data_IF_059765625560
#
_entry.id   IF_059765625560
#
_cell.length_a   1.000
_cell.length_b   1.000
_cell.length_c   1.000
_cell.angle_alpha   90.00
_cell.angle_beta   90.00
_cell.angle_gamma   90.00
#
_symmetry.space_group_name_H-M   'P 1'
#
loop_
_entity.id
_entity.type
_entity.pdbx_description
1 polymer ?
#
# COMPACT_ATOMS: atom_id res chain seq x y z
N UNK A 1 29.13 50.76 -39.78
CA UNK A 1 27.72 50.84 -39.46
C UNK A 1 27.65 49.01 -38.86
N UNK A 2 27.28 49.52 -37.09
CA UNK A 2 27.18 48.46 -36.70
C UNK A 2 25.65 48.05 -35.97
N UNK A 3 25.10 47.22 -36.66
CA UNK A 3 23.51 46.62 -36.16
C UNK A 3 23.76 45.84 -35.35
N UNK A 4 23.63 46.00 -33.65
CA UNK A 4 22.83 45.38 -32.80
C UNK A 4 21.81 45.09 -32.80
N UNK A 5 21.57 43.60 -33.02
CA UNK A 5 20.11 43.16 -32.95
C UNK A 5 19.75 42.86 -31.08
N UNK A 6 18.91 43.69 -30.42
CA UNK A 6 18.34 43.04 -29.21
C UNK A 6 17.36 41.83 -29.34
N UNK A 7 18.41 40.92 -28.45
CA UNK A 7 17.11 39.42 -28.22
C UNK A 7 16.48 39.88 -27.09
N UNK A 8 15.28 39.99 -27.22
CA UNK A 8 14.19 39.41 -25.93
C UNK A 8 14.28 38.16 -25.96
N UNK A 9 14.47 38.19 -24.46
CA UNK A 9 14.10 37.10 -23.91
C UNK A 9 12.77 37.02 -23.07
N UNK A 10 12.01 36.65 -23.85
CA UNK A 10 10.75 36.14 -23.38
C UNK A 10 10.66 35.11 -22.14
N UNK A 11 10.73 36.79 -20.68
CA UNK A 11 10.36 35.63 -19.07
C UNK A 11 8.88 35.12 -19.44
N UNK A 12 8.72 33.38 -19.50
CA UNK A 12 7.91 32.99 -19.04
C UNK A 12 7.07 33.49 -17.77
N UNK A 13 6.18 33.95 -18.24
CA UNK A 13 5.37 34.42 -16.99
C UNK A 13 4.31 33.40 -16.21
N UNK A 14 5.39 33.14 -14.89
CA UNK A 14 5.17 31.73 -14.24
C UNK A 14 3.64 32.74 -13.30
N UNK A 15 2.31 31.69 -13.28
CA UNK A 15 1.72 31.86 -13.05
C UNK A 15 1.07 32.37 -11.58
N UNK A 16 0.47 33.31 -11.42
CA UNK A 16 0.60 33.78 -9.66
C UNK A 16 0.42 32.70 -8.62
N UNK A 17 1.42 32.16 -7.52
CA UNK A 17 0.69 31.43 -6.84
C UNK A 17 -0.12 31.32 -6.07
N UNK A 18 -1.64 31.15 -6.79
CA UNK A 18 -3.20 30.65 -6.04
C UNK A 18 -2.90 29.82 -4.78
N UNK A 19 -3.29 30.54 -3.71
CA UNK A 19 -2.80 29.80 -2.19
C UNK A 19 -4.14 28.47 -2.17
N UNK A 20 -4.11 27.56 -2.42
CA UNK A 20 -4.83 25.91 -2.60
C UNK A 20 -4.30 25.68 -1.18
N UNK A 21 -5.70 25.48 -0.18
CA UNK A 21 -5.46 24.88 0.63
C UNK A 21 -5.26 23.21 1.25
N UNK A 22 -6.34 23.07 -0.33
CA UNK A 22 -6.20 21.28 -0.40
C UNK A 22 -5.90 20.71 -2.23
N UNK A 23 -4.64 20.13 -1.95
CA UNK A 23 -4.47 19.57 -3.29
C UNK A 23 -4.75 17.96 -3.62
N UNK A 24 -5.26 17.93 -4.69
CA UNK A 24 -5.60 16.35 -4.78
C UNK A 24 -4.67 16.15 -5.73
N UNK A 25 -3.91 15.15 -5.81
CA UNK A 25 -3.08 14.63 -6.86
C UNK A 25 -3.63 13.21 -7.38
N UNK A 26 -3.57 12.91 -8.70
CA UNK A 26 -4.00 11.96 -9.49
C UNK A 26 -2.67 11.39 -10.18
N UNK A 27 -2.43 10.24 -9.84
CA UNK A 27 -1.26 9.97 -10.44
C UNK A 27 -1.75 8.57 -11.48
N UNK A 28 -0.90 9.41 -12.73
CA UNK A 28 -1.73 8.58 -14.23
C UNK A 28 -0.50 8.35 -15.37
N UNK A 29 -0.76 6.64 -15.65
CA UNK A 29 -0.05 6.69 -16.91
C UNK A 29 -0.85 5.35 -17.99
N UNK A 30 -1.03 5.92 -19.18
CA UNK A 30 -1.58 5.39 -19.97
C UNK A 30 -3.08 4.79 -19.14
N UNK A 31 -3.67 5.83 -18.61
CA UNK A 31 -5.12 5.46 -17.85
C UNK A 31 -6.50 6.23 -18.35
N UNK A 32 -6.59 6.29 -20.20
CA UNK A 32 -7.58 6.45 -20.95
C UNK A 32 -8.99 6.26 -20.58
N UNK A 33 -9.03 4.94 -20.45
CA UNK A 33 -10.52 4.11 -20.13
C UNK A 33 -10.88 4.33 -18.18
N UNK A 34 -10.23 5.09 -17.93
CA UNK A 34 -10.61 5.46 -16.37
C UNK A 34 -10.71 6.57 -15.82
N UNK A 35 -9.66 6.99 -15.98
CA UNK A 35 -9.42 8.80 -15.61
C UNK A 35 -10.47 9.90 -16.37
N UNK A 36 -11.49 9.69 -17.00
CA UNK A 36 -12.59 10.50 -16.75
C UNK A 36 -13.64 10.33 -15.92
N UNK A 37 -13.32 9.51 -15.74
CA UNK A 37 -14.41 9.23 -14.07
C UNK A 37 -13.68 9.34 -13.28
N UNK A 38 -12.62 9.08 -12.67
CA UNK A 38 -11.84 9.47 -11.78
C UNK A 38 -11.57 11.18 -11.87
N UNK A 39 -11.57 11.52 -12.80
CA UNK A 39 -11.18 13.35 -13.17
C UNK A 39 -12.59 13.38 -12.38
N UNK A 40 -13.85 13.15 -13.02
CA UNK A 40 -15.02 13.47 -12.75
C UNK A 40 -15.48 13.34 -11.49
N UNK A 41 -14.96 12.16 -10.65
CA UNK A 41 -15.69 11.57 -9.25
C UNK A 41 -14.69 12.56 -7.72
N UNK A 42 -13.64 12.96 -8.78
CA UNK A 42 -12.61 14.30 -7.63
C UNK A 42 -13.07 15.81 -8.14
N UNK A 43 -13.37 16.10 -8.97
CA UNK A 43 -14.61 17.34 -9.35
C UNK A 43 -15.21 17.64 -8.69
N UNK A 44 -16.50 16.58 -8.61
CA UNK A 44 -17.67 15.95 -7.95
C UNK A 44 -17.56 16.25 -6.39
N UNK A 45 -16.34 15.60 -5.68
CA UNK A 45 -15.99 15.51 -4.50
C UNK A 45 -15.75 16.64 -4.10
N UNK A 46 -14.84 17.29 -4.64
CA UNK A 46 -14.04 18.48 -4.36
C UNK A 46 -15.66 20.03 -4.28
N UNK A 47 -16.42 19.75 -5.07
CA UNK A 47 -17.70 20.22 -4.73
C UNK A 47 -18.42 20.12 -3.74
N UNK A 48 -18.84 18.76 -3.46
CA UNK A 48 -19.73 18.32 -2.30
C UNK A 48 -18.60 18.60 -0.79
N UNK A 49 -17.41 18.76 -0.76
CA UNK A 49 -16.60 19.34 0.11
C UNK A 49 -16.83 20.74 0.34
N UNK A 50 -17.20 21.79 -0.38
CA UNK A 50 -17.47 23.27 -0.34
C UNK A 50 -18.37 23.72 -0.85
N UNK A 51 -19.33 22.74 -1.09
CA UNK A 51 -20.98 23.71 -0.88
C UNK A 51 -21.53 23.03 0.70
N UNK A 52 -20.90 22.51 1.63
CA UNK A 52 -21.21 22.20 2.73
C UNK A 52 -22.46 21.32 2.76
N UNK A 53 -22.32 20.29 1.99
CA UNK A 53 -23.30 19.16 2.04
C UNK A 53 -22.84 18.35 2.45
N UNK A 54 -21.53 17.99 2.18
CA UNK A 54 -20.42 16.91 3.44
C UNK A 54 -20.08 17.72 4.23
N UNK A 55 -20.22 17.47 5.74
CA UNK A 55 -19.83 17.95 6.77
C UNK A 55 -18.28 17.86 7.27
N UNK A 56 -17.49 18.79 6.46
CA UNK A 56 -16.48 18.70 6.64
C UNK A 56 -16.45 20.11 7.95
N UNK A 57 -16.60 19.62 8.72
CA UNK A 57 -16.34 20.08 10.32
C UNK A 57 -16.39 21.85 10.28
N UNK A 58 -16.93 22.21 9.65
CA UNK A 58 -16.90 24.04 9.48
C UNK A 58 -15.57 25.16 8.76
N UNK A 59 -14.71 24.08 8.28
CA UNK A 59 -13.79 24.72 7.98
C UNK A 59 -13.94 24.64 6.34
N UNK A 60 -13.82 26.30 6.58
CA UNK A 60 -14.66 26.81 4.80
C UNK A 60 -13.06 26.74 4.02
N UNK A 61 -12.34 25.53 3.17
CA UNK A 61 -11.87 25.42 2.22
C UNK A 61 -12.14 26.65 1.18
N UNK A 62 -11.04 27.41 1.12
CA UNK A 62 -10.85 28.81 0.33
C UNK A 62 -10.56 28.35 -1.28
N UNK A 63 -9.59 27.24 -1.44
CA UNK A 63 -9.22 27.33 -2.43
C UNK A 63 -8.85 25.81 -2.86
N UNK A 64 -8.88 24.75 -3.82
CA UNK A 64 -8.44 23.72 -3.97
C UNK A 64 -7.62 23.58 -5.75
N UNK A 65 -6.55 22.84 -5.58
CA UNK A 65 -5.69 22.46 -7.14
C UNK A 65 -5.99 21.06 -7.10
N UNK A 66 -5.88 20.48 -8.81
CA UNK A 66 -6.07 18.97 -9.02
C UNK A 66 -4.83 19.17 -9.52
N UNK A 67 -3.49 17.75 -9.41
CA UNK A 67 -2.70 17.90 -10.09
C UNK A 67 -2.67 16.66 -10.30
N UNK A 68 -2.42 16.43 -12.29
CA UNK A 68 -2.20 15.11 -12.49
C UNK A 68 -1.10 14.89 -12.92
N UNK A 69 -0.66 13.95 -12.20
CA UNK A 69 1.28 13.45 -12.44
C UNK A 69 1.08 12.64 -13.19
N UNK A 70 1.61 12.51 -14.32
CA UNK A 70 1.24 11.92 -15.09
C UNK A 70 2.35 11.26 -16.44
N UNK A 71 2.83 10.58 -16.23
CA UNK A 71 4.01 9.45 -16.99
C UNK A 71 4.72 9.38 -18.17
N UNK A 72 3.91 10.52 -18.98
CA UNK A 72 4.11 10.40 -20.14
C UNK A 72 3.26 9.66 -21.27
N UNK A 73 2.17 9.84 -20.87
CA UNK A 73 0.79 8.49 -21.75
C UNK A 73 1.06 9.32 -23.18
N UNK A 74 1.04 8.01 -23.93
CA UNK A 74 0.51 8.18 -25.04
C UNK A 74 -0.85 7.90 -25.90
N UNK A 75 -1.86 7.57 -25.03
CA UNK A 75 -3.11 7.10 -24.84
C UNK A 75 -4.35 8.06 -25.39
N UNK A 76 -4.11 9.71 -24.57
CA UNK A 76 -4.88 10.74 -24.53
C UNK A 76 -5.23 10.51 -23.46
N UNK A 77 -4.07 9.92 -22.53
CA UNK A 77 -4.83 9.92 -21.06
C UNK A 77 -5.20 11.84 -20.59
N UNK A 78 -3.83 12.45 -20.41
CA UNK A 78 -4.08 13.89 -20.09
C UNK A 78 -5.41 15.17 -20.51
N UNK A 79 -5.64 14.13 -22.10
CA UNK A 79 -6.67 15.53 -22.45
C UNK A 79 -8.12 14.56 -21.87
N UNK A 80 -8.43 13.57 -21.64
CA UNK A 80 -9.79 13.17 -21.47
C UNK A 80 -9.74 13.47 -20.05
N UNK A 81 -8.96 13.97 -19.44
CA UNK A 81 -8.85 14.40 -17.84
C UNK A 81 -9.41 15.67 -17.95
N UNK A 82 -8.83 16.67 -18.55
CA UNK A 82 -9.25 17.81 -18.81
C UNK A 82 -10.76 17.93 -19.80
N UNK A 83 -11.23 17.02 -20.39
CA UNK A 83 -12.38 17.51 -20.90
C UNK A 83 -13.55 16.79 -19.85
N UNK A 84 -12.62 15.64 -18.87
CA UNK A 84 -13.73 15.46 -17.81
C UNK A 84 -13.99 16.64 -16.31
N UNK A 85 -13.10 17.39 -16.42
CA UNK A 85 -12.80 18.63 -15.59
C UNK A 85 -13.80 19.84 -15.95
N UNK A 86 -13.76 20.18 -17.48
CA UNK A 86 -14.82 20.90 -17.59
C UNK A 86 -14.30 22.37 -17.09
N UNK A 87 -15.18 23.10 -16.50
CA UNK A 87 -14.63 24.56 -16.03
C UNK A 87 -13.90 24.48 -15.36
N UNK A 88 -14.02 23.40 -14.04
CA UNK A 88 -12.85 23.28 -13.27
C UNK A 88 -11.25 23.16 -13.53
N UNK A 89 -11.52 22.85 -14.85
CA UNK A 89 -10.18 22.72 -15.64
C UNK A 89 -8.95 23.69 -15.43
N UNK A 90 -9.05 24.61 -14.65
CA UNK A 90 -8.75 25.67 -14.39
C UNK A 90 -7.84 25.66 -12.88
N UNK A 91 -8.37 24.95 -12.50
CA UNK A 91 -7.24 24.53 -11.05
C UNK A 91 -6.38 23.29 -11.55
N UNK A 92 -6.27 22.55 -12.41
CA UNK A 92 -5.48 21.59 -13.09
C UNK A 92 -4.07 21.57 -13.05
N UNK A 93 -3.01 21.62 -12.20
CA UNK A 93 -1.83 21.43 -13.22
C UNK A 93 -1.42 19.88 -13.75
N UNK A 94 -0.68 20.12 -14.09
CA UNK A 94 -0.24 19.11 -14.95
C UNK A 94 0.98 19.11 -14.59
N UNK A 95 1.63 17.94 -14.37
CA UNK A 95 3.18 17.45 -14.05
C UNK A 95 3.34 15.99 -14.71
N UNK A 96 4.62 16.36 -15.20
CA UNK A 96 5.30 15.22 -16.32
C UNK A 96 6.63 15.03 -15.24
N UNK A 97 6.48 13.60 -14.93
CA UNK A 97 7.17 12.84 -14.37
C UNK A 97 8.50 11.63 -15.16
N UNK A 98 9.59 12.51 -14.64
CA UNK A 98 10.46 11.43 -16.03
C UNK A 98 10.18 9.70 -15.42
N UNK A 99 10.38 9.05 -16.83
CA UNK A 99 10.88 7.49 -16.64
C UNK A 99 11.86 7.22 -17.60
N UNK A 100 12.76 6.08 -16.00
CA UNK A 100 13.71 5.11 -16.87
C UNK A 100 12.58 4.17 -17.72
N UNK A 101 14.13 3.58 -19.15
CA UNK A 101 13.47 2.54 -20.15
C UNK A 101 13.19 1.45 -19.20
N UNK A 102 14.00 1.14 -17.99
CA UNK A 102 13.30 -0.30 -16.95
C UNK A 102 11.98 -0.41 -16.38
N UNK A 103 11.60 0.89 -15.88
CA UNK A 103 10.11 1.19 -15.02
C UNK A 103 9.20 0.15 -16.01
N UNK A 104 8.93 0.10 -17.70
CA UNK A 104 8.34 -0.73 -18.11
C UNK A 104 8.33 -1.96 -17.85
N UNK A 105 9.20 -2.79 -17.44
CA UNK A 105 10.03 -3.99 -17.09
C UNK A 105 9.36 -4.70 -16.02
N UNK A 106 9.50 -2.88 -14.85
CA UNK A 106 8.77 -3.96 -13.65
C UNK A 106 7.28 -3.37 -13.85
N UNK A 107 6.58 -4.29 -13.66
CA UNK A 107 5.01 -3.77 -13.06
C UNK A 107 5.15 -3.79 -11.74
N UNK A 108 4.91 -2.87 -10.60
CA UNK A 108 4.81 -2.63 -9.24
C UNK A 108 3.27 -3.55 -9.16
N UNK A 109 3.30 -3.94 -8.31
CA UNK A 109 1.90 -4.39 -7.44
C UNK A 109 0.91 -3.65 -7.63
N UNK A 110 0.95 -2.50 -7.96
CA UNK A 110 -0.70 -1.85 -8.35
C UNK A 110 -0.14 -1.45 -9.73
N UNK A 111 0.28 -2.24 -10.92
CA UNK A 111 -0.05 -2.10 -11.98
C UNK A 111 0.57 -0.70 -12.36
N UNK A 112 1.34 -0.10 -12.05
CA UNK A 112 1.85 1.63 -12.05
C UNK A 112 3.34 1.66 -12.41
N UNK A 113 3.64 1.65 -13.48
CA UNK A 113 5.57 1.92 -13.55
C UNK A 113 5.54 3.45 -12.99
N UNK A 114 6.79 3.52 -12.58
CA UNK A 114 7.42 4.44 -11.73
C UNK A 114 6.35 5.53 -10.89
N UNK A 115 5.56 4.35 -10.02
CA UNK A 115 4.70 5.04 -9.03
C UNK A 115 5.64 5.72 -8.10
N UNK A 116 6.46 5.66 -7.72
CA UNK A 116 7.01 6.19 -6.28
C UNK A 116 7.44 7.82 -7.15
N UNK A 117 7.72 7.76 -8.59
CA UNK A 117 7.94 9.25 -9.08
C UNK A 117 6.99 10.40 -9.36
N UNK A 118 5.80 9.30 -9.55
CA UNK A 118 4.09 10.15 -9.76
C UNK A 118 4.09 10.47 -8.34
N UNK A 119 4.20 9.53 -7.55
CA UNK A 119 4.15 10.19 -5.71
C UNK A 119 4.44 11.47 -5.68
N UNK A 120 6.37 11.18 -5.80
CA UNK A 120 7.01 12.80 -5.57
C UNK A 120 6.66 13.93 -6.10
N UNK A 121 6.00 13.78 -7.09
CA UNK A 121 5.71 14.75 -8.15
C UNK A 121 4.76 15.23 -7.72
N UNK A 122 3.33 14.47 -7.34
CA UNK A 122 2.54 15.25 -6.60
C UNK A 122 2.75 15.87 -5.04
N UNK A 123 3.81 14.96 -4.12
CA UNK A 123 3.99 15.52 -3.40
C UNK A 123 4.92 17.11 -3.47
N UNK A 124 5.49 17.04 -4.06
CA UNK A 124 6.40 18.18 -4.14
C UNK A 124 5.41 19.48 -4.90
N UNK A 125 4.22 19.26 -6.20
CA UNK A 125 2.89 19.76 -6.19
C UNK A 125 2.43 20.43 -5.26
N UNK A 126 2.34 19.98 -3.85
CA UNK A 126 1.30 19.94 -2.87
C UNK A 126 2.29 20.70 -1.78
N UNK A 127 3.19 20.57 -1.63
CA UNK A 127 4.39 21.18 -0.78
C UNK A 127 4.50 22.78 -1.02
N UNK A 128 3.49 23.69 -0.93
CA UNK A 128 3.20 24.66 -1.06
C UNK A 128 2.96 25.79 0.10
N UNK A 129 3.38 27.27 -0.20
CA UNK A 129 2.51 27.93 1.11
C UNK A 129 0.71 27.67 1.20
N UNK A 130 0.54 27.65 2.34
CA UNK A 130 -1.14 27.55 2.21
C UNK A 130 -2.02 26.05 2.10
N UNK A 131 -1.03 24.74 2.00
CA UNK A 131 -1.44 23.80 1.40
C UNK A 131 -1.83 23.19 2.78
N UNK A 132 -2.82 22.61 3.64
CA UNK A 132 -3.45 21.99 4.59
C UNK A 132 -3.06 20.25 4.38
N UNK A 133 -3.69 20.19 3.03
CA UNK A 133 -4.27 18.75 3.11
C UNK A 133 -3.94 18.06 1.17
N UNK A 134 -3.48 17.17 1.31
CA UNK A 134 -3.11 16.29 -0.22
C UNK A 134 -3.77 15.32 0.05
N UNK A 135 -4.43 15.04 -1.05
CA UNK A 135 -5.24 14.04 -1.42
C UNK A 135 -4.70 13.02 -2.36
N UNK A 136 -4.05 11.83 -2.53
CA UNK A 136 -3.82 10.96 -3.26
C UNK A 136 -4.83 10.14 -4.11
N UNK A 137 -4.88 10.34 -5.23
CA UNK A 137 -5.39 9.26 -5.94
C UNK A 137 -5.06 8.56 -7.42
N UNK A 138 -5.19 7.07 -7.55
CA UNK A 138 -4.87 6.39 -8.76
C UNK A 138 -5.92 6.52 -9.84
N UNK A 139 -5.19 7.22 -11.25
CA UNK A 139 -5.85 7.18 -12.05
C UNK A 139 -6.45 5.97 -12.62
N UNK A 140 -5.98 4.68 -12.33
CA UNK A 140 -6.58 3.35 -13.06
C UNK A 140 -7.82 2.69 -12.25
N UNK A 141 -8.24 3.96 -10.92
CA UNK A 141 -9.46 2.90 -10.41
C UNK A 141 -10.88 2.86 -10.98
N UNK A 142 -11.69 2.09 -11.05
CA UNK A 142 -13.09 2.13 -11.55
C UNK A 142 -14.31 2.31 -10.54
N UNK A 143 -13.67 1.95 -9.79
CA UNK A 143 -14.73 2.34 -8.64
C UNK A 143 -14.36 3.70 -7.42
N UNK A 144 -14.17 4.60 -8.36
CA UNK A 144 -13.52 6.24 -7.44
C UNK A 144 -15.06 6.11 -7.64
N UNK A 145 -15.15 7.40 -6.19
CA UNK A 145 -16.71 7.97 -5.91
C UNK A 145 -16.47 9.69 -5.01
N UNK A 146 -17.04 10.40 -5.79
CA UNK A 146 -16.44 11.86 -4.91
C UNK A 146 -16.65 11.73 -3.69
N UNK A 147 -17.33 11.12 -2.69
CA UNK A 147 -17.18 11.26 -1.05
C UNK A 147 -15.79 10.39 -0.59
N UNK A 148 -14.97 9.96 -1.60
CA UNK A 148 -13.47 9.57 -1.43
C UNK A 148 -12.57 11.13 -1.06
N UNK A 149 -13.17 11.90 -1.84
CA UNK A 149 -12.11 13.03 -1.48
C UNK A 149 -12.87 13.75 -0.11
N UNK A 150 -13.89 13.88 0.40
CA UNK A 150 -14.22 14.35 1.79
C UNK A 150 -13.64 13.60 2.87
N UNK A 151 -13.39 12.42 2.64
CA UNK A 151 -13.19 11.19 3.35
C UNK A 151 -12.09 10.89 3.53
N UNK A 152 -11.12 11.20 2.95
CA UNK A 152 -9.60 11.28 3.01
C UNK A 152 -9.24 12.62 3.51
N UNK A 153 -9.64 14.04 2.65
CA UNK A 153 -9.21 15.38 3.85
C UNK A 153 -9.40 15.46 4.65
N UNK A 154 -11.41 15.29 5.02
CA UNK A 154 -11.84 15.76 6.37
C UNK A 154 -11.18 15.73 7.38
N UNK A 155 -10.82 14.46 7.83
CA UNK A 155 -10.11 14.05 8.78
C UNK A 155 -8.75 14.57 8.94
N UNK A 156 -8.01 15.16 8.21
CA UNK A 156 -6.62 16.17 8.25
C UNK A 156 -7.15 17.24 8.32
N UNK A 157 -8.18 17.95 7.80
CA UNK A 157 -8.73 19.26 7.80
C UNK A 157 -9.22 19.75 9.36
N UNK A 158 -10.03 18.48 9.77
CA UNK A 158 -11.01 19.09 10.68
C UNK A 158 -10.00 18.62 11.96
N UNK A 159 -9.77 17.91 11.72
CA UNK A 159 -9.50 16.66 13.17
C UNK A 159 -8.06 16.63 13.23
N UNK A 160 -6.80 17.01 12.57
CA UNK A 160 -5.82 16.50 12.52
C UNK A 160 -4.95 15.74 13.20
N UNK A 161 -5.56 14.83 12.02
CA UNK A 161 -5.12 13.50 11.73
C UNK A 161 -3.71 14.00 10.47
N UNK A 162 -2.77 13.23 10.39
CA UNK A 162 -1.38 13.66 9.79
C UNK A 162 -1.95 12.27 8.18
N UNK A 163 -2.25 11.08 8.28
CA UNK A 163 -2.19 10.19 7.29
C UNK A 163 -3.43 9.89 7.64
N UNK A 164 -4.76 9.36 6.35
CA UNK A 164 -5.89 8.72 6.26
C UNK A 164 -5.68 7.66 5.44
N UNK A 165 -5.52 6.64 5.96
CA UNK A 165 -5.33 5.51 4.65
C UNK A 165 -7.30 5.07 4.68
N UNK A 166 -7.67 4.56 3.22
CA UNK A 166 -8.26 4.43 2.76
C UNK A 166 -9.02 2.57 3.41
N UNK A 167 -9.56 2.33 3.99
CA UNK A 167 -10.60 1.27 4.17
C UNK A 167 -11.45 0.64 3.41
N UNK A 168 -11.23 -0.30 2.42
CA UNK A 168 -11.97 -1.22 1.38
C UNK A 168 -12.55 -2.12 2.09
N UNK A 169 -13.85 -2.16 1.47
CA UNK A 169 -14.54 -3.91 1.81
C UNK A 169 -14.10 -4.69 0.77
N UNK A 170 -13.69 -6.10 1.38
CA UNK A 170 -13.16 -6.72 0.86
C UNK A 170 -13.49 -8.30 1.49
N UNK A 171 -14.08 -9.20 0.65
CA UNK A 171 -14.11 -10.26 0.66
C UNK A 171 -13.14 -11.45 1.82
N UNK A 172 -13.60 -12.20 2.51
CA UNK A 172 -12.36 -12.67 3.73
C UNK A 172 -11.44 -13.21 2.67
N UNK A 173 -11.55 -13.32 1.44
CA UNK A 173 -10.18 -14.24 1.01
C UNK A 173 -9.80 -13.42 -0.03
N UNK A 174 -10.14 -12.20 -0.40
CA UNK A 174 -9.71 -11.09 -1.18
C UNK A 174 -8.31 -10.32 -0.32
N UNK A 175 -7.39 -9.84 -0.92
CA UNK A 175 -6.24 -9.41 0.03
C UNK A 175 -5.40 -10.04 1.12
N UNK A 176 -5.77 -11.91 0.97
CA UNK A 176 -4.83 -12.36 1.59
C UNK A 176 -3.72 -12.24 1.91
N UNK A 177 -2.66 -11.96 1.23
CA UNK A 177 -1.22 -11.14 1.43
C UNK A 177 -1.53 -10.19 2.09
N UNK A 178 -2.42 -9.21 2.43
CA UNK A 178 -2.48 -8.31 3.27
C UNK A 178 -2.68 -8.84 4.64
N UNK A 179 -4.09 -9.69 5.05
CA UNK A 179 -4.31 -10.08 5.89
C UNK A 179 -3.58 -11.61 6.42
N UNK A 180 -2.34 -11.87 5.60
CA UNK A 180 -2.07 -13.23 6.21
C UNK A 180 -0.55 -12.60 6.48
N UNK A 181 -0.11 -11.64 5.80
CA UNK A 181 1.74 -10.93 6.15
C UNK A 181 1.66 -9.63 6.67
N UNK A 182 1.26 -8.45 5.37
CA UNK A 182 1.36 -7.37 5.26
C UNK A 182 0.88 -6.62 6.94
N UNK A 183 -0.43 -6.99 7.20
CA UNK A 183 -0.91 -6.48 8.35
C UNK A 183 -0.61 -6.67 9.60
N UNK A 184 -0.55 -8.14 9.93
CA UNK A 184 -0.08 -8.40 11.12
C UNK A 184 1.57 -8.11 11.30
N UNK A 185 2.57 -8.08 10.59
CA UNK A 185 3.70 -7.81 10.73
C UNK A 185 4.19 -6.39 11.11
N UNK A 186 3.03 -5.73 9.96
CA UNK A 186 2.98 -4.05 10.17
C UNK A 186 2.91 -3.84 11.45
N UNK A 187 1.69 -4.50 12.10
CA UNK A 187 1.28 -4.23 13.90
C UNK A 187 2.50 -4.66 14.62
N UNK A 188 2.70 -5.67 14.24
CA UNK A 188 3.93 -6.15 15.16
C UNK A 188 5.01 -5.22 15.59
N UNK A 189 5.59 -4.76 14.24
CA UNK A 189 6.56 -4.01 13.49
C UNK A 189 6.16 -2.37 14.11
N UNK A 190 5.30 -1.97 13.98
CA UNK A 190 4.84 -0.12 14.47
C UNK A 190 4.04 -0.50 15.33
N UNK A 191 3.23 -0.55 15.76
CA UNK A 191 2.48 -0.91 16.73
C UNK A 191 0.89 -0.36 16.49
N UNK A 192 0.56 -0.20 15.78
CA UNK A 192 -0.66 0.27 14.86
C UNK A 192 -1.97 -0.42 14.32
N UNK A 193 -2.63 -0.72 14.33
CA UNK A 193 -3.72 -1.37 13.89
C UNK A 193 -4.25 -0.97 12.41
N UNK A 194 -3.45 -0.51 11.78
CA UNK A 194 -3.61 -0.20 10.43
C UNK A 194 -3.89 -1.33 9.23
N UNK A 195 -5.36 -1.52 8.89
CA UNK A 195 -5.67 -2.80 8.38
C UNK A 195 -5.22 -3.16 6.73
N UNK A 196 -4.93 -1.94 6.00
CA UNK A 196 -4.78 -1.90 4.91
C UNK A 196 -3.68 -0.98 4.01
N UNK A 197 -2.40 -1.23 4.89
CA UNK A 197 -1.13 -0.12 5.24
C UNK A 197 -0.93 -0.20 3.30
N UNK A 198 -0.88 -1.17 2.72
CA UNK A 198 -0.33 -1.37 1.04
C UNK A 198 -1.32 -0.63 0.00
N UNK A 199 -2.35 0.02 0.55
CA UNK A 199 -3.12 1.31 -0.26
C UNK A 199 -2.50 1.76 -1.27
N UNK A 200 -2.37 1.71 -2.26
CA UNK A 200 -1.89 3.00 -3.10
C UNK A 200 -2.58 5.03 -2.69
N UNK A 201 -4.24 4.76 -2.47
CA UNK A 201 -4.82 6.21 -2.30
C UNK A 201 -4.04 7.05 -0.40
N UNK A 202 -4.64 8.09 0.16
CA UNK A 202 -4.47 8.46 1.23
C UNK A 202 -4.64 10.08 1.29
N UNK A 203 -4.91 10.38 2.12
CA UNK A 203 -5.26 11.69 2.80
C UNK A 203 -3.66 11.93 3.58
N UNK A 204 -3.00 13.40 3.66
CA UNK A 204 -1.87 13.50 3.87
C UNK A 204 -1.94 15.02 4.45
N UNK A 205 -1.78 15.23 5.62
CA UNK A 205 -1.18 16.44 5.95
C UNK A 205 0.50 17.25 5.65
N UNK A 206 0.34 18.74 5.76
CA UNK A 206 1.60 19.19 5.25
C UNK A 206 2.61 18.64 5.94
N UNK A 207 2.48 18.91 7.33
CA UNK A 207 3.67 18.17 8.02
C UNK A 207 4.26 16.86 7.58
N UNK A 208 3.19 15.76 6.99
CA UNK A 208 3.33 14.82 6.59
C UNK A 208 4.22 14.86 5.56
N UNK A 209 3.58 15.27 3.92
CA UNK A 209 3.85 15.72 3.34
C UNK A 209 5.30 16.26 2.83
N UNK A 210 6.02 17.16 3.93
CA UNK A 210 7.49 17.54 3.88
C UNK A 210 7.90 16.56 4.69
N UNK A 211 7.45 15.69 5.46
CA UNK A 211 8.22 14.34 6.42
C UNK A 211 8.83 13.67 5.25
N UNK A 212 7.86 13.33 4.22
CA UNK A 212 8.00 12.52 2.92
C UNK A 212 8.97 12.88 1.96
N UNK A 213 9.15 13.91 1.83
CA UNK A 213 10.02 14.66 0.55
C UNK A 213 11.35 14.87 1.43
N UNK A 214 11.63 15.12 2.74
CA UNK A 214 12.84 15.02 3.10
C UNK A 214 13.57 13.74 3.24
N UNK A 215 12.73 12.19 2.90
CA UNK A 215 13.07 10.89 3.14
C UNK A 215 13.90 11.11 1.90
N UNK A 216 15.16 10.09 2.14
CA UNK A 216 15.72 9.37 1.49
C UNK A 216 15.46 7.93 0.28
N UNK A 217 14.34 8.02 0.54
CA UNK A 217 13.33 6.68 -0.10
C UNK A 217 13.68 6.80 -2.02
N UNK A 218 12.90 7.79 -2.08
CA UNK A 218 12.57 8.16 -4.03
C UNK A 218 13.87 7.83 -4.92
N UNK A 219 14.69 7.34 -4.43
CA UNK A 219 16.16 7.29 -5.15
C UNK A 219 16.18 5.48 -5.08
N UNK A 220 15.61 4.63 -4.11
CA UNK A 220 15.75 3.48 -3.78
C UNK A 220 15.00 2.56 -4.78
N UNK A 221 15.58 1.43 -5.47
CA UNK A 221 14.75 0.44 -6.39
C UNK A 221 13.86 -0.49 -5.82
N UNK A 222 13.88 -0.83 -4.20
CA UNK A 222 13.01 -0.94 -3.84
C UNK A 222 11.90 -0.22 -3.22
N UNK A 223 11.58 0.97 -3.32
CA UNK A 223 10.54 2.35 -3.09
C UNK A 223 10.20 2.58 -4.65
N UNK A 224 10.37 2.07 -5.27
CA UNK A 224 9.82 2.09 -6.96
C UNK A 224 8.73 0.77 -7.21
N UNK A 225 8.87 0.11 -6.00
CA UNK A 225 8.08 -1.08 -6.14
C UNK A 225 7.08 -1.32 -4.85
N UNK A 226 7.12 -0.64 -3.92
CA UNK A 226 6.38 -0.80 -2.68
C UNK A 226 6.34 0.47 -1.62
N UNK A 227 6.56 1.67 -2.67
CA UNK A 227 6.13 3.09 -2.22
C UNK A 227 5.05 3.24 -1.56
N UNK A 228 3.69 2.45 -1.59
CA UNK A 228 2.81 2.82 -0.67
C UNK A 228 2.47 2.02 0.31
N UNK A 229 3.25 1.28 0.67
CA UNK A 229 3.80 0.39 1.99
C UNK A 229 5.07 1.20 3.18
N UNK A 230 5.56 1.83 2.03
CA UNK A 230 7.03 2.32 2.90
C UNK A 230 6.43 4.06 3.26
N UNK A 231 5.07 4.45 2.71
CA UNK A 231 4.80 5.74 2.84
C UNK A 231 3.78 5.63 4.61
N UNK A 232 3.00 4.69 4.38
CA UNK A 232 2.05 3.86 5.58
C UNK A 232 3.31 3.91 6.29
N UNK A 233 4.28 3.04 6.50
CA UNK A 233 5.29 2.83 7.47
C UNK A 233 6.53 3.88 8.13
N UNK A 234 6.12 5.17 7.39
CA UNK A 234 6.71 6.08 7.28
C UNK A 234 6.00 7.31 8.63
N UNK A 235 4.82 6.93 7.89
CA UNK A 235 3.70 7.94 9.02
C UNK A 235 3.58 6.90 10.14
N UNK A 236 3.57 6.04 10.49
CA UNK A 236 3.49 4.87 11.46
C UNK A 236 4.59 4.90 12.52
N UNK A 237 5.83 4.44 12.08
CA UNK A 237 6.80 4.95 12.38
C UNK A 237 8.08 6.63 12.54
N UNK A 238 6.93 7.71 11.93
CA UNK A 238 7.53 8.73 12.62
C UNK A 238 6.35 9.14 13.38
N UNK A 239 5.45 8.15 14.41
CA UNK A 239 4.69 8.92 15.53
C UNK A 239 3.75 9.74 14.71
N UNK A 240 3.12 9.71 13.13
CA UNK A 240 2.04 10.72 12.77
C UNK A 240 0.47 10.01 13.71
N UNK A 241 -0.84 10.80 13.63
CA UNK A 241 -1.43 10.82 13.99
C UNK A 241 -2.67 10.34 12.62
N UNK A 242 -2.46 8.66 12.65
CA UNK A 242 -3.26 7.96 11.77
C UNK A 242 -4.57 7.64 12.02
N UNK A 243 -6.11 7.62 11.14
CA UNK A 243 -6.48 6.88 11.06
C UNK A 243 -6.81 6.18 9.50
N UNK A 244 -8.21 5.29 9.64
CA UNK A 244 -9.05 5.27 8.40
C UNK A 244 -10.40 5.46 8.05
N UNK A 245 -10.58 5.94 6.80
CA UNK A 245 -11.26 6.00 5.88
C UNK A 245 -12.51 5.12 5.22
N UNK A 246 -13.47 4.54 5.60
CA UNK A 246 -14.24 3.49 4.50
C UNK A 246 -14.60 4.00 3.30
N UNK A 247 -14.35 3.48 2.00
CA UNK A 247 -14.25 3.80 0.94
C UNK A 247 -15.08 2.89 -0.18
N UNK A 248 -15.57 2.17 1.13
CA UNK A 248 -16.39 1.03 -0.06
C UNK A 248 -15.59 -0.21 -0.72
N UNK A 249 -15.87 -0.36 -2.12
CA UNK A 249 -14.99 -1.96 -2.81
C UNK A 249 -14.28 -0.81 -4.04
N UNK A 250 -12.75 -1.42 -3.98
CA UNK A 250 -11.93 -0.56 -4.64
C UNK A 250 -11.99 -1.90 -5.95
N UNK A 251 -11.59 -1.42 -7.31
CA UNK A 251 -11.30 -2.30 -8.51
C UNK A 251 -10.42 -1.36 -9.14
N UNK A 252 -9.40 -2.17 -10.23
CA UNK A 252 -8.98 -1.48 -10.96
C UNK A 252 -8.95 -1.88 -12.52
N UNK A 253 -8.98 -1.09 -13.42
CA UNK A 253 -8.75 -1.60 -14.94
C UNK A 253 -7.41 -2.56 -14.81
N UNK A 254 -7.39 -3.74 -15.19
CA UNK A 254 -6.50 -4.60 -14.97
C UNK A 254 -5.36 -4.26 -16.61
N UNK A 255 -4.41 -4.19 -16.21
CA UNK A 255 -3.34 -3.79 -17.58
C UNK A 255 -2.74 -5.17 -17.44
N UNK A 256 -2.86 -5.14 -18.63
CA UNK A 256 -2.44 -7.25 -19.12
C UNK A 256 -1.99 -8.42 -17.86
N UNK A 257 -1.67 -9.23 -18.19
CA UNK A 257 -1.59 -10.11 -17.07
C UNK A 257 -1.47 -10.04 -15.55
N UNK A 258 -2.33 -10.73 -15.03
CA UNK A 258 -1.92 -10.72 -13.44
C UNK A 258 -0.89 -10.47 -13.10
N UNK A 259 -0.19 -10.04 -11.79
CA UNK A 259 1.24 -10.61 -11.79
C UNK A 259 1.14 -12.00 -10.80
N UNK A 260 2.05 -12.80 -11.37
CA UNK A 260 2.66 -14.24 -10.22
C UNK A 260 2.39 -14.17 -9.23
N UNK A 261 1.93 -15.01 -8.51
CA UNK A 261 1.98 -14.62 -6.67
C UNK A 261 3.82 -14.70 -6.10
N UNK A 262 4.16 -15.55 -6.71
CA UNK A 262 5.83 -15.30 -6.96
C UNK A 262 6.36 -14.05 -6.73
N UNK A 263 5.79 -13.08 -7.97
CA UNK A 263 6.43 -12.04 -8.22
C UNK A 263 5.53 -10.95 -7.01
N UNK A 264 4.70 -11.00 -7.14
CA UNK A 264 3.80 -10.31 -5.96
C UNK A 264 4.41 -10.38 -4.33
N UNK A 265 4.87 -11.88 -4.05
CA UNK A 265 5.53 -11.83 -2.51
C UNK A 265 6.46 -10.87 -2.85
N UNK A 266 7.63 -11.48 -3.84
CA UNK A 266 9.10 -10.64 -3.92
C UNK A 266 8.68 -8.96 -3.88
N UNK A 267 7.94 -8.16 -4.51
CA UNK A 267 7.62 -6.75 -4.36
C UNK A 267 6.92 -7.15 -3.15
N UNK A 268 6.09 -7.32 -2.17
CA UNK A 268 5.30 -6.63 -1.77
C UNK A 268 5.96 -6.87 0.19
N UNK A 269 6.51 -8.28 -0.07
CA UNK A 269 7.21 -9.02 1.13
C UNK A 269 8.52 -8.56 1.28
N UNK A 270 9.17 -8.70 0.08
CA UNK A 270 10.37 -7.70 0.00
C UNK A 270 10.64 -6.30 0.39
N UNK A 271 9.53 -5.37 -0.13
CA UNK A 271 9.31 -3.70 0.54
C UNK A 271 9.59 -4.12 2.24
N UNK A 272 8.31 -4.72 2.61
CA UNK A 272 8.28 -4.81 3.92
C UNK A 272 9.65 -5.38 5.07
N UNK A 273 10.42 -6.28 4.26
CA UNK A 273 11.36 -6.81 4.92
C UNK A 273 12.53 -5.92 4.59
N UNK A 274 12.89 -5.02 3.31
CA UNK A 274 13.66 -3.95 3.24
C UNK A 274 13.35 -2.67 4.23
N UNK A 275 12.28 -2.37 4.82
CA UNK A 275 11.10 -1.59 5.48
C UNK A 275 12.21 -2.01 6.97
N UNK A 276 11.92 -3.21 7.37
CA UNK A 276 12.09 -3.44 8.70
C UNK A 276 13.91 -3.74 8.82
N UNK A 277 14.75 -3.52 7.92
CA UNK A 277 16.23 -3.27 7.78
C UNK A 277 16.27 -2.18 8.39
N UNK A 278 15.50 -1.16 7.65
CA UNK A 278 15.98 0.18 8.11
C UNK A 278 15.66 0.98 8.70
N UNK A 279 14.42 0.05 10.15
CA UNK A 279 13.41 0.90 10.88
C UNK A 279 14.32 0.03 12.57
N UNK A 280 14.96 -0.79 12.16
CA UNK A 280 15.30 -1.17 13.39
C UNK A 280 15.38 -0.88 14.78
N UNK A 281 15.56 0.54 14.89
CA UNK A 281 15.50 1.18 16.10
C UNK A 281 13.88 1.44 16.54
N UNK A 282 13.35 1.43 15.18
CA UNK A 282 11.82 2.04 16.02
C UNK A 282 11.32 0.67 15.88
N UNK A 283 11.27 -0.27 15.62
CA UNK A 283 10.29 -1.61 16.07
C UNK A 283 10.81 -2.50 17.12
N UNK A 284 12.00 -2.53 17.32
CA UNK A 284 12.66 -3.22 18.53
C UNK A 284 11.95 -2.72 19.89
N UNK A 285 11.64 -1.47 19.85
CA UNK A 285 11.60 -0.55 20.85
C UNK A 285 9.71 -0.71 21.68
N UNK A 286 9.00 -1.06 19.96
CA UNK A 286 7.13 -1.09 19.98
C UNK A 286 7.09 -2.60 20.44
N UNK A 287 5.79 -2.16 21.89
CA UNK A 287 5.59 -3.19 22.80
C UNK A 287 3.81 -3.04 22.21
N UNK A 288 3.35 -4.16 21.53
CA UNK A 288 1.79 -4.35 21.74
C UNK A 288 1.24 -3.21 20.34
N UNK A 289 0.31 -3.07 20.12
CA UNK A 289 -0.44 -2.36 19.33
C UNK A 289 -1.39 -1.55 19.50
N UNK A 290 -2.21 -0.40 19.10
CA UNK A 290 -2.91 0.40 19.33
C UNK A 290 -3.75 0.32 18.22
N UNK A 291 -5.42 0.65 18.19
CA UNK A 291 -6.23 0.77 17.61
C UNK A 291 -6.02 2.14 16.33
N UNK A 292 -6.46 1.92 15.10
CA UNK A 292 -6.25 3.52 14.49
C UNK A 292 -7.70 3.51 14.70
N UNK A 293 -8.34 4.51 14.63
CA UNK A 293 -9.88 5.18 14.84
C UNK A 293 -10.11 4.55 12.85
N UNK A 294 -11.59 4.53 12.97
CA UNK A 294 -12.57 4.66 11.75
C UNK A 294 -13.49 5.54 11.61
N UNK A 295 -12.58 6.77 10.42
CA UNK A 295 -13.52 8.10 10.59
C UNK A 295 -14.74 7.77 9.35
N UNK A 296 -15.79 8.00 10.16
CA UNK A 296 -16.94 7.52 8.70
C UNK A 296 -17.64 6.12 8.68
N UNK A 297 -18.78 6.00 8.36
CA UNK A 297 -19.43 4.87 8.48
C UNK A 297 -19.29 4.26 7.00
N UNK A 298 -18.97 2.87 6.94
CA UNK A 298 -18.57 1.88 5.60
C UNK A 298 -20.28 2.06 4.96
N UNK A 299 -19.95 2.02 4.07
CA UNK A 299 -21.03 1.98 2.91
C UNK A 299 -21.40 0.71 2.54
N UNK A 300 -22.65 0.29 2.54
CA UNK A 300 -23.43 -1.22 1.90
C UNK A 300 -22.63 -1.59 0.72
N UNK A 301 -21.75 -2.54 0.62
CA UNK A 301 -21.13 -2.98 -0.38
C UNK A 301 -21.30 -4.59 -0.22
N UNK A 302 -21.81 -5.30 -1.12
CA UNK A 302 -22.13 -6.94 -1.99
C UNK A 302 -20.76 -7.28 -2.27
N UNK A 303 -20.39 -8.11 -1.81
CA UNK A 303 -19.53 -9.48 -1.27
C UNK A 303 -19.76 -10.81 -2.23
N UNK A 304 -19.32 -10.45 -3.96
CA UNK A 304 -19.05 -11.70 -3.94
C UNK A 304 -18.23 -12.85 -3.45
N UNK A 305 -18.26 -14.02 -3.40
CA UNK A 305 -17.76 -15.47 -2.66
C UNK A 305 -16.49 -15.79 -3.62
N UNK A 306 -15.76 -15.60 -3.51
CA UNK A 306 -14.71 -16.25 -5.02
C UNK A 306 -14.24 -17.48 -5.24
N UNK A 307 -14.84 -18.44 -5.56
CA UNK A 307 -14.22 -20.18 -5.86
C UNK A 307 -12.70 -20.15 -5.68
N UNK A 308 -12.20 -21.02 -4.71
CA UNK A 308 -11.11 -21.25 -4.08
C UNK A 308 -10.55 -22.53 -4.63
N UNK A 309 -9.47 -23.24 -4.81
CA UNK A 309 -9.48 -24.68 -4.94
C UNK A 309 -8.47 -24.79 -3.48
N UNK A 310 -9.11 -25.16 -2.50
CA UNK A 310 -7.97 -24.97 -1.55
C UNK A 310 -7.45 -26.98 -0.86
N UNK A 311 -8.02 -27.55 -1.81
CA UNK A 311 -7.04 -29.11 -2.22
C UNK A 311 -5.55 -28.51 -2.81
N UNK A 312 -5.83 -28.08 -4.42
CA UNK A 312 -4.73 -27.26 -5.06
C UNK A 312 -3.82 -26.90 -4.04
N UNK A 313 -4.15 -25.52 -2.89
CA UNK A 313 -3.31 -25.11 -2.31
C UNK A 313 -2.45 -26.05 -1.03
N UNK A 314 -3.15 -26.38 -0.82
CA UNK A 314 -2.23 -28.00 -0.11
C UNK A 314 -1.46 -28.54 -0.99
N UNK A 315 -2.07 -28.85 -2.18
CA UNK A 315 -1.41 -29.99 -2.59
C UNK A 315 0.51 -28.93 -3.27
N UNK A 316 0.10 -27.50 -3.23
CA UNK A 316 1.10 -26.92 -3.95
C UNK A 316 2.02 -26.44 -2.46
N UNK A 317 1.25 -26.74 -1.02
CA UNK A 317 2.39 -26.63 -0.33
C UNK A 317 3.06 -27.71 0.12
N UNK A 318 2.46 -29.12 -0.40
CA UNK A 318 3.08 -30.48 0.00
C UNK A 318 4.45 -30.81 -1.35
N UNK A 319 4.38 -29.93 -2.29
CA UNK A 319 5.10 -30.06 -3.39
C UNK A 319 6.20 -29.37 -3.35
N UNK A 320 6.21 -28.24 -2.79
CA UNK A 320 6.84 -27.35 -1.84
C UNK A 320 7.81 -27.85 -0.86
N UNK A 321 6.72 -28.13 0.12
CA UNK A 321 8.18 -29.26 1.32
C UNK A 321 9.07 -30.41 0.49
N UNK A 322 8.60 -31.01 -0.44
CA UNK A 322 9.60 -31.56 -0.75
C UNK A 322 10.53 -31.07 -1.68
N UNK A 323 10.21 -30.15 -2.40
CA UNK A 323 11.48 -29.90 -3.48
C UNK A 323 12.33 -28.86 -2.84
N UNK A 324 11.45 -27.77 -1.84
CA UNK A 324 12.36 -26.84 -1.47
C UNK A 324 12.88 -26.83 0.66
N UNK A 325 12.18 -28.10 0.80
CA UNK A 325 12.71 -28.34 2.37
C UNK A 325 14.52 -28.41 2.23
N UNK A 326 14.99 -28.06 1.62
CA UNK A 326 16.71 -27.90 1.98
C UNK A 326 17.45 -26.48 1.76
N UNK A 327 16.28 -25.47 0.84
CA UNK A 327 16.41 -24.13 1.06
C UNK A 327 15.69 -24.11 2.37
N UNK A 328 14.61 -24.28 3.12
CA UNK A 328 13.96 -23.98 4.38
C UNK A 328 15.03 -24.30 5.46
N UNK A 329 15.82 -25.16 5.26
CA UNK A 329 16.62 -25.56 6.63
C UNK A 329 17.64 -24.77 6.50
N UNK A 330 18.08 -23.53 5.57
CA UNK A 330 19.00 -23.02 5.86
C UNK A 330 18.39 -21.40 6.30
N UNK A 331 16.93 -21.09 6.10
CA UNK A 331 16.22 -20.05 7.28
C UNK A 331 15.42 -20.55 8.20
N UNK A 332 15.32 -20.95 8.31
CA UNK A 332 14.38 -21.75 9.55
C UNK A 332 14.97 -22.95 10.44
N UNK A 333 14.92 -22.78 12.21
CA UNK A 333 15.15 -23.89 12.37
C UNK A 333 14.35 -25.53 12.80
N UNK A 334 15.19 -26.01 12.81
CA UNK A 334 15.05 -27.71 12.77
C UNK A 334 13.77 -27.86 12.86
N UNK A 335 12.84 -27.51 14.07
CA UNK A 335 11.60 -27.26 15.14
C UNK A 335 10.19 -26.96 13.82
N UNK A 336 10.76 -25.37 13.40
CA UNK A 336 9.93 -25.21 12.22
C UNK A 336 9.50 -26.33 10.82
N UNK A 337 10.75 -26.93 10.56
CA UNK A 337 10.42 -28.61 9.93
C UNK A 337 10.13 -28.98 10.11
N UNK A 338 10.41 -29.55 11.12
CA UNK A 338 9.05 -31.04 11.62
C UNK A 338 7.77 -30.76 11.88
N UNK A 339 7.46 -29.33 12.39
CA UNK A 339 6.32 -28.70 12.51
C UNK A 339 5.51 -29.20 10.95
N UNK A 340 6.17 -28.06 10.29
CA UNK A 340 5.83 -28.26 8.54
C UNK A 340 5.56 -29.80 8.24
N UNK A 341 6.69 -30.54 8.25
CA UNK A 341 7.04 -32.41 7.90
C UNK A 341 5.17 -32.61 8.85
N UNK A 342 4.85 -32.29 9.95
CA UNK A 342 3.19 -33.29 10.35
C UNK A 342 2.17 -32.61 9.58
N UNK A 343 2.34 -31.88 8.42
CA UNK A 343 1.27 -31.53 8.14
C UNK A 343 1.08 -31.83 6.49
N UNK A 344 2.13 -32.98 6.32
CA UNK A 344 2.20 -33.58 4.88
C UNK A 344 1.13 -34.57 4.92
N UNK A 345 0.67 -35.49 5.76
CA UNK A 345 -0.03 -35.99 5.80
C UNK A 345 -1.46 -35.95 6.93
N UNK A 346 -1.77 -34.80 6.76
CA UNK A 346 -3.31 -34.54 7.74
C UNK A 346 -4.08 -34.69 5.97
N UNK A 347 -5.19 -34.81 6.51
CA UNK A 347 -6.52 -34.52 5.22
C UNK A 347 -7.07 -33.52 5.15
N UNK A 348 -6.75 -32.93 3.80
CA UNK A 348 -7.31 -31.67 3.60
C UNK A 348 -8.67 -30.96 4.47
N UNK A 349 -9.59 -31.58 4.73
CA UNK A 349 -10.70 -30.90 5.88
C UNK A 349 -9.92 -31.03 7.54
N UNK A 350 -9.19 -31.37 7.68
CA UNK A 350 -8.41 -31.04 9.26
C UNK A 350 -6.71 -30.16 9.05
N UNK A 351 -6.33 -29.82 8.08
CA UNK A 351 -5.12 -29.17 7.54
C UNK A 351 -5.23 -27.78 8.26
N UNK A 352 -4.38 -27.59 9.41
CA UNK A 352 -4.28 -26.60 10.00
C UNK A 352 -2.66 -26.34 9.99
N UNK A 353 -2.66 -25.16 9.22
CA UNK A 353 -1.39 -24.26 10.01
C UNK A 353 -1.68 -23.23 11.21
N UNK A 354 -0.23 -23.51 12.30
CA UNK A 354 -0.42 -23.15 13.56
C UNK A 354 -0.28 -21.27 13.44
N UNK A 355 -0.60 -20.45 13.90
CA UNK A 355 -0.95 -18.82 13.31
C UNK A 355 0.83 -18.69 14.29
N UNK A 356 1.58 -18.85 15.67
CA UNK A 356 2.67 -18.93 16.35
C UNK A 356 3.66 -19.50 14.97
N UNK A 357 3.41 -20.54 14.77
CA UNK A 357 4.11 -21.38 13.49
C UNK A 357 4.60 -20.62 12.13
N UNK A 358 3.55 -19.75 11.52
CA UNK A 358 3.09 -19.13 10.53
C UNK A 358 4.34 -17.65 10.94
N UNK A 359 3.81 -17.14 11.75
CA UNK A 359 4.14 -15.89 12.62
C UNK A 359 6.35 -15.84 12.17
N UNK A 360 6.33 -16.91 12.98
CA UNK A 360 7.79 -17.72 13.13
C UNK A 360 8.42 -18.32 11.94
N UNK A 361 7.77 -18.40 10.97
CA UNK A 361 8.37 -18.67 9.29
C UNK A 361 8.34 -17.16 9.30
N UNK A 362 7.45 -16.24 9.37
CA UNK A 362 7.67 -14.97 8.47
C UNK A 362 9.17 -14.44 9.27
N UNK A 363 9.11 -14.52 10.34
CA UNK A 363 10.50 -14.00 10.95
C UNK A 363 11.45 -14.12 10.49
N UNK A 364 11.70 -15.53 10.44
CA UNK A 364 12.97 -16.26 9.80
C UNK A 364 13.05 -15.99 8.81
N UNK A 365 12.23 -15.78 7.67
CA UNK A 365 12.36 -15.46 6.07
C UNK A 365 12.77 -13.76 6.26
N UNK A 366 12.80 -13.09 6.64
CA UNK A 366 12.63 -11.75 7.31
C UNK A 366 14.61 -11.99 7.84
N UNK A 367 14.77 -12.78 8.42
CA UNK A 367 15.93 -13.22 8.94
C UNK A 367 16.59 -13.29 8.25
N UNK A 368 16.45 -14.06 7.16
CA UNK A 368 17.62 -14.95 5.92
C UNK A 368 17.66 -13.54 5.04
N UNK A 369 16.34 -12.95 4.54
CA UNK A 369 16.59 -12.23 4.01
C UNK A 369 17.52 -10.50 4.22
N UNK A 370 17.55 -10.17 5.47
CA UNK A 370 18.80 -9.63 6.25
C UNK A 370 19.94 -10.13 6.00
N UNK A 371 20.13 -11.38 6.11
CA UNK A 371 21.48 -12.13 6.43
C UNK A 371 22.01 -12.46 4.82
N UNK A 372 21.20 -12.23 4.23
CA UNK A 372 21.52 -12.93 2.12
C UNK A 372 21.42 -14.17 2.24
N UNK A 373 21.21 -15.06 3.17
CA UNK A 373 21.41 -16.78 2.92
C UNK A 373 21.39 -17.02 1.92
N UNK A 374 20.29 -16.33 1.43
CA UNK A 374 20.03 -16.71 -0.42
C UNK A 374 19.88 -15.54 -1.39
N UNK A 375 20.51 -15.50 -2.82
CA UNK A 375 19.43 -14.38 -2.89
C UNK A 375 18.13 -13.54 -2.71
N UNK A 376 17.93 -12.39 -2.34
CA UNK A 376 16.69 -12.18 -2.29
C UNK A 376 15.27 -12.62 -2.61
N UNK A 377 15.32 -12.66 -4.23
CA UNK A 377 14.23 -13.03 -4.82
C UNK A 377 13.78 -14.45 -4.59
N UNK A 378 14.98 -15.03 -4.58
CA UNK A 378 15.19 -16.43 -4.39
C UNK A 378 14.44 -16.88 -2.91
N UNK A 379 15.23 -16.22 -2.09
CA UNK A 379 14.41 -16.91 -0.85
C UNK A 379 12.67 -16.15 -0.58
N UNK A 380 12.36 -15.20 -0.87
CA UNK A 380 11.33 -14.58 -1.20
C UNK A 380 10.10 -15.67 -2.26
N UNK A 381 10.51 -15.95 -3.13
CA UNK A 381 9.81 -17.06 -4.21
C UNK A 381 9.82 -18.56 -3.52
N UNK A 382 10.75 -18.43 -2.26
CA UNK A 382 10.67 -19.83 -1.71
C UNK A 382 9.77 -20.06 -0.60
N UNK A 383 9.09 -18.73 -0.12
CA UNK A 383 7.82 -18.45 0.91
C UNK A 383 6.64 -19.24 -0.12
N UNK A 384 6.54 -18.55 -0.78
CA UNK A 384 4.81 -19.10 -2.07
C UNK A 384 4.39 -20.43 -1.45
N UNK A 385 5.07 -21.69 -1.00
CA UNK A 385 4.44 -22.65 -1.04
C UNK A 385 3.89 -22.50 0.41
N UNK A 386 4.55 -22.24 1.11
CA UNK A 386 4.14 -22.30 2.59
C UNK A 386 3.16 -20.84 2.63
N UNK A 387 2.79 -20.12 1.86
CA UNK A 387 1.81 -18.82 2.40
C UNK A 387 0.64 -19.09 1.63
N UNK A 388 0.57 -20.43 0.76
CA UNK A 388 -0.50 -21.15 -0.22
C UNK A 388 -1.02 -22.08 1.10
N UNK A 389 -0.12 -22.73 1.98
CA UNK A 389 -0.10 -23.94 2.80
C UNK A 389 -1.20 -22.63 3.99
N UNK A 390 -0.66 -21.60 3.95
CA UNK A 390 -1.01 -21.12 4.97
C UNK A 390 -2.70 -20.07 4.49
N UNK A 391 -2.76 -19.71 3.47
CA UNK A 391 -3.96 -19.23 2.53
C UNK A 391 -4.97 -20.60 2.81
N UNK A 392 -4.60 -21.74 2.42
CA UNK A 392 -5.57 -23.33 2.38
C UNK A 392 -6.16 -23.07 3.85
N UNK A 393 -5.18 -23.21 5.50
CA UNK A 393 -5.49 -22.97 6.42
C UNK A 393 -6.37 -21.93 6.94
N UNK A 394 -6.63 -20.74 6.28
CA UNK A 394 -7.05 -19.58 6.65
C UNK A 394 -8.47 -19.93 6.31
N UNK A 395 -8.66 -20.14 4.95
CA UNK A 395 -10.03 -20.67 3.91
C UNK A 395 -10.35 -21.69 5.02
N UNK A 396 -10.16 -22.80 5.03
CA UNK A 396 -10.49 -23.68 6.11
C UNK A 396 -11.01 -23.40 7.23
N UNK A 397 -10.63 -21.92 7.81
CA UNK A 397 -11.21 -21.95 9.10
C UNK A 397 -12.03 -20.93 9.16
N UNK A 398 -12.50 -20.00 7.54
CA UNK A 398 -13.11 -19.15 7.56
C UNK A 398 -14.42 -19.46 6.64
N UNK A 399 -14.41 -20.48 5.83
CA UNK A 399 -15.50 -20.66 5.10
C UNK A 399 -16.64 -20.67 5.53
N UNK A 400 -17.23 -21.02 6.65
CA UNK A 400 -18.23 -21.41 7.25
C UNK A 400 -18.84 -20.52 8.64
N UNK A 401 -17.74 -19.01 8.73
CA UNK A 401 -18.13 -18.28 9.25
C UNK A 401 -18.76 -17.10 8.89
N UNK A 402 -19.55 -16.20 9.43
CA UNK A 402 -20.04 -14.89 9.25
C UNK A 402 -18.68 -14.29 8.87
N UNK A 403 -19.02 -12.87 8.03
CA UNK A 403 -17.87 -11.47 7.45
C UNK A 403 -17.20 -11.13 9.07
N UNK A 404 -17.60 -11.17 9.83
CA UNK A 404 -17.33 -10.86 11.58
C UNK A 404 -16.48 -11.71 12.33
N UNK A 405 -16.79 -12.80 12.09
CA UNK A 405 -15.81 -14.27 12.23
C UNK A 405 -14.64 -14.06 11.55
N UNK A 406 -14.53 -13.86 10.50
CA UNK A 406 -13.13 -13.87 9.84
C UNK A 406 -12.46 -12.97 10.46
N UNK A 407 -13.03 -11.73 10.07
CA UNK A 407 -12.02 -10.57 11.02
C UNK A 407 -11.35 -10.73 12.29
N UNK A 408 -12.49 -11.08 13.24
CA UNK A 408 -11.43 -11.90 14.43
C UNK A 408 -10.94 -13.10 14.39
N UNK A 409 -10.54 -13.64 13.18
CA UNK A 409 -9.66 -14.52 12.67
C UNK A 409 -8.24 -13.97 12.23
N UNK A 410 -9.09 -12.94 11.54
CA UNK A 410 -7.13 -11.90 11.44
C UNK A 410 -6.77 -11.53 12.70
N UNK A 411 -7.82 -11.23 13.71
CA UNK A 411 -7.38 -10.18 14.52
C UNK A 411 -6.36 -11.45 15.26
N UNK A 412 -6.93 -12.57 15.65
CA UNK A 412 -6.13 -13.74 16.21
C UNK A 412 -4.79 -13.60 15.96
N UNK A 413 -4.71 -13.86 14.35
CA UNK A 413 -3.44 -14.13 13.63
C UNK A 413 -2.12 -12.75 14.23
N UNK A 414 -3.17 -11.73 13.80
CA UNK A 414 -2.26 -10.46 14.26
C UNK A 414 -1.58 -10.47 15.97
N UNK A 415 -2.15 -10.51 16.55
CA UNK A 415 -2.00 -10.94 17.83
C UNK A 415 -0.60 -12.41 17.90
N UNK A 416 -0.63 -12.85 17.30
CA UNK A 416 0.20 -14.11 17.27
C UNK A 416 1.67 -13.85 16.76
N UNK A 417 1.64 -12.89 15.90
CA UNK A 417 2.80 -11.98 15.44
C UNK A 417 2.86 -11.19 16.66
N UNK A 418 2.59 -10.67 17.45
CA UNK A 418 2.86 -9.70 18.26
C UNK A 418 3.31 -10.62 19.76
N UNK A 419 2.77 -12.23 19.35
CA UNK A 419 3.16 -12.56 20.81
C UNK A 419 4.36 -13.17 20.61
N UNK A 420 4.69 -13.74 19.29
CA UNK A 420 5.68 -14.05 18.55
C UNK A 420 7.32 -12.96 18.18
N UNK A 421 7.15 -11.48 18.70
CA UNK A 421 8.05 -10.53 18.47
C UNK A 421 9.28 -10.62 18.79
N UNK A 422 9.15 -11.39 20.46
CA UNK A 422 10.58 -11.23 20.97
C UNK A 422 11.43 -11.90 20.02
N UNK A 423 10.97 -13.59 19.71
CA UNK A 423 11.17 -14.53 18.80
C UNK A 423 12.20 -13.83 17.60
N UNK A 424 11.95 -12.54 16.99
CA UNK A 424 12.17 -12.32 15.91
C UNK A 424 12.67 -11.24 16.88
N UNK A 425 13.46 -10.46 17.50
CA UNK A 425 14.02 -9.45 18.37
C UNK A 425 15.32 -10.65 18.70
N UNK A 426 15.26 -11.88 19.50
CA UNK A 426 16.35 -12.07 19.88
C UNK A 426 17.13 -12.88 18.45
N UNK A 427 16.60 -13.38 17.50
CA UNK A 427 17.30 -14.10 16.53
C UNK A 427 18.01 -12.47 15.68
N UNK A 428 17.17 -11.67 15.55
CA UNK A 428 17.96 -10.55 15.22
C UNK A 428 18.70 -10.17 15.75
N UNK A 429 19.10 -10.11 16.60
CA UNK A 429 20.25 -9.08 17.62
C UNK A 429 21.50 -10.32 17.83
N UNK A 430 21.72 -11.84 17.59
CA UNK A 430 22.07 -12.90 18.16
C UNK A 430 21.97 -13.66 17.27
N UNK A 431 21.90 -13.65 15.65
CA UNK A 431 22.00 -14.78 14.34
C UNK A 431 22.64 -15.94 14.43
N UNK A 432 23.86 -15.46 15.35
CA UNK A 432 24.99 -16.87 15.31
C UNK A 432 24.10 -18.05 16.46
N UNK A 433 23.55 -17.78 17.70
CA UNK A 433 23.15 -18.81 18.58
C UNK A 433 22.19 -19.51 17.92
N UNK A 434 21.86 -19.59 16.74
CA UNK A 434 20.62 -19.66 16.04
C UNK A 434 21.29 -20.60 14.58
N UNK A 435 22.37 -20.72 14.28
CA UNK A 435 22.98 -21.66 13.22
C UNK A 435 23.32 -22.93 13.38
N UNK A 436 23.00 -23.44 14.97
CA UNK A 436 23.22 -25.24 15.61
C UNK A 436 22.13 -25.82 15.12
#
# INVERSE_FOLDING_TARGET
MTSTGSSSSAEATKPAATTAELVVGIASYNDVDTIGDVAAAVRSGLEEAFDGTASLGGASIVESRILLADGGSNDGTPQRAREALGPANATLVEVTYPRAAGDLLDVPYHGRPARARALRAILEGAHTPGVKACVVIDGGIRTVAPGWIPALAGPVLDEGFDYVSPFYARHPYEGALTKGIVYPLFRALYGVRLRQPAVGEFGGSARLVEAYLDADVWDLDSAQIGIDLWLAAGAAAGGFKLCEAPLGRRTFHTRGEALDLGTTLVQVVGTLFADLEGRVDVWQRVRGSVPVPLIGDPPAVVLETPQVNVEGLIESFRLGYRELRDIWTWTMPPKSIVDLRRLLDVPPQRFRLDDDLWARIVYDFALGYRLRVLPRDHLLRSLTPLYLGWLASMILQVRDVPPEGADARIEQLALAFEAEKPYLVSRWRWPERFRT
#
